data_IF_518949108158
#
_entry.id   IF_518949108158
#
_cell.length_a   1.000
_cell.length_b   1.000
_cell.length_c   1.000
_cell.angle_alpha   90.00
_cell.angle_beta   90.00
_cell.angle_gamma   90.00
#
_symmetry.space_group_name_H-M   'P 1'
#
loop_
_entity.id
_entity.type
_entity.pdbx_description
1 polymer ?
#
# COMPACT_ATOMS: atom_id res chain seq x y z
N UNK A 1 -8.60 -33.50 2.96
CA UNK A 1 -9.09 -34.85 3.03
C UNK A 1 -10.64 -34.20 3.75
N UNK A 2 -11.40 -35.39 3.91
CA UNK A 2 -12.93 -34.98 3.79
C UNK A 2 -13.35 -34.16 4.94
N UNK A 3 -12.28 -33.76 5.79
CA UNK A 3 -12.95 -33.03 7.24
C UNK A 3 -12.22 -31.70 6.63
N UNK A 4 -11.94 -31.19 5.87
CA UNK A 4 -11.28 -30.21 5.60
C UNK A 4 -12.41 -29.91 4.67
N UNK A 5 -12.73 -30.44 3.56
CA UNK A 5 -13.89 -30.01 2.87
C UNK A 5 -14.84 -29.76 4.08
N UNK A 6 -15.35 -30.57 4.84
CA UNK A 6 -16.43 -30.07 5.42
C UNK A 6 -16.28 -28.85 6.51
N UNK A 7 -15.28 -28.68 6.65
CA UNK A 7 -14.86 -27.42 7.28
C UNK A 7 -15.09 -26.27 6.53
N UNK A 8 -14.16 -26.48 5.49
CA UNK A 8 -14.78 -25.20 4.40
C UNK A 8 -15.62 -25.24 3.69
N UNK A 9 -16.61 -25.95 3.64
CA UNK A 9 -18.22 -26.44 3.99
C UNK A 9 -19.02 -25.06 4.89
N UNK A 10 -18.73 -25.42 6.03
CA UNK A 10 -19.29 -24.97 7.48
C UNK A 10 -18.56 -23.17 7.35
N UNK A 11 -17.67 -23.06 7.64
CA UNK A 11 -16.73 -21.58 7.07
C UNK A 11 -17.56 -20.65 5.65
N UNK A 12 -17.82 -21.49 4.98
CA UNK A 12 -18.13 -20.81 3.48
C UNK A 12 -19.88 -20.75 3.53
N UNK A 13 -20.45 -21.43 4.07
CA UNK A 13 -21.81 -21.16 4.38
C UNK A 13 -22.54 -19.82 5.03
N UNK A 14 -21.08 -19.51 6.08
CA UNK A 14 -21.48 -18.21 6.28
C UNK A 14 -21.13 -16.51 5.81
N UNK A 15 -19.96 -16.85 5.36
CA UNK A 15 -19.07 -15.96 4.26
C UNK A 15 -19.71 -15.96 3.10
N UNK A 16 -20.10 -14.33 2.88
CA UNK A 16 -20.38 -13.53 1.74
C UNK A 16 -19.09 -12.94 1.37
N UNK A 17 -17.94 -13.32 1.33
CA UNK A 17 -16.77 -13.09 1.27
C UNK A 17 -15.84 -14.10 1.77
N UNK A 18 -14.73 -14.79 1.57
CA UNK A 18 -13.60 -15.87 2.07
C UNK A 18 -12.76 -15.71 0.62
N UNK A 19 -11.62 -15.67 1.52
CA UNK A 19 -10.14 -16.43 0.90
C UNK A 19 -9.25 -17.66 2.12
N UNK A 20 -9.02 -18.34 1.91
CA UNK A 20 -8.18 -19.83 2.33
C UNK A 20 -7.04 -20.32 1.58
N UNK A 21 -6.38 -20.79 2.27
CA UNK A 21 -4.97 -21.72 1.83
C UNK A 21 -5.81 -23.02 1.46
N UNK A 22 -5.16 -23.43 0.30
CA UNK A 22 -5.48 -25.12 0.04
C UNK A 22 -4.49 -25.92 0.15
N UNK A 23 -4.80 -26.87 0.17
CA UNK A 23 -3.62 -28.32 0.68
C UNK A 23 -2.27 -27.80 -0.06
N UNK A 24 -2.67 -27.78 -1.40
CA UNK A 24 -1.10 -27.42 -2.13
C UNK A 24 -0.63 -25.88 -1.64
N UNK A 25 -0.93 -25.41 -0.62
CA UNK A 25 0.02 -24.00 -0.38
C UNK A 25 -0.49 -22.55 -1.66
N UNK A 26 -1.87 -23.07 -2.39
CA UNK A 26 -2.45 -21.74 -3.59
C UNK A 26 -3.41 -21.02 -2.52
N UNK A 27 -3.24 -19.65 -2.56
CA UNK A 27 -4.79 -19.34 -2.34
C UNK A 27 -5.94 -19.47 -2.81
N UNK A 28 -7.15 -19.78 -2.26
CA UNK A 28 -8.45 -19.43 -2.85
C UNK A 28 -9.20 -18.82 -2.33
N UNK A 29 -10.03 -18.30 -3.10
CA UNK A 29 -10.98 -16.58 -2.84
C UNK A 29 -11.89 -17.08 -3.63
N UNK A 30 -13.63 -16.48 -2.68
CA UNK A 30 -14.62 -16.62 -2.73
C UNK A 30 -15.58 -15.77 -2.24
N UNK A 31 -15.94 -15.28 -3.63
CA UNK A 31 -17.39 -14.00 -3.25
C UNK A 31 -18.44 -14.83 -3.83
N UNK A 32 -19.82 -14.13 -2.12
CA UNK A 32 -20.75 -14.65 -2.61
C UNK A 32 -21.87 -13.81 -2.32
N UNK A 33 -22.81 -13.10 -3.21
CA UNK A 33 -23.37 -11.72 -3.70
C UNK A 33 -24.64 -11.92 -4.14
N UNK A 34 -25.97 -11.20 -3.51
CA UNK A 34 -26.62 -10.64 -4.48
C UNK A 34 -26.44 -9.58 -5.65
N UNK A 35 -26.72 -9.79 -6.91
CA UNK A 35 -25.93 -9.02 -7.96
C UNK A 35 -27.58 -8.67 -8.89
N UNK A 36 -28.07 -7.48 -8.83
CA UNK A 36 -29.42 -6.86 -9.41
C UNK A 36 -28.47 -5.92 -10.81
N UNK A 37 -28.59 -6.69 -11.48
CA UNK A 37 -27.86 -5.97 -13.01
C UNK A 37 -28.85 -6.16 -13.70
N UNK A 38 -28.37 -5.01 -14.94
CA UNK A 38 -29.01 -5.45 -16.41
C UNK A 38 -27.53 -4.85 -17.64
N UNK A 39 -28.26 -5.63 -18.21
CA UNK A 39 -27.88 -4.89 -19.54
C UNK A 39 -28.76 -4.44 -20.74
N UNK A 40 -29.86 -4.21 -20.04
CA UNK A 40 -30.43 -3.22 -21.12
C UNK A 40 -31.57 -2.60 -20.74
N UNK A 41 -31.79 -1.11 -20.58
CA UNK A 41 -32.56 -0.37 -20.09
C UNK A 41 -31.69 0.48 -19.17
N UNK A 42 -32.84 2.03 -18.66
CA UNK A 42 -32.03 2.49 -17.70
C UNK A 42 -30.83 3.69 -18.48
N UNK A 43 -29.63 3.60 -17.93
CA UNK A 43 -28.55 4.42 -18.28
C UNK A 43 -27.76 3.29 -19.35
N UNK A 44 -27.77 2.01 -19.26
CA UNK A 44 -27.36 1.32 -19.52
C UNK A 44 -27.50 1.62 -21.42
N UNK A 45 -28.79 2.06 -21.65
CA UNK A 45 -29.03 2.35 -23.27
C UNK A 45 -28.96 4.06 -23.31
N UNK A 46 -29.40 5.22 -21.99
CA UNK A 46 -29.48 6.21 -22.20
C UNK A 46 -28.02 6.69 -22.16
N UNK A 47 -26.68 6.36 -21.81
CA UNK A 47 -25.73 6.89 -21.40
C UNK A 47 -24.64 6.06 -22.86
N UNK A 48 -23.91 7.07 -23.31
CA UNK A 48 -23.11 6.57 -24.41
C UNK A 48 -21.80 5.74 -23.65
N UNK A 49 -20.71 6.29 -22.67
CA UNK A 49 -20.50 5.53 -21.94
C UNK A 49 -20.82 4.43 -21.34
N UNK A 50 -21.94 4.01 -20.50
CA UNK A 50 -22.22 2.85 -20.33
C UNK A 50 -22.01 1.57 -21.62
N UNK A 51 -22.70 1.68 -22.65
CA UNK A 51 -23.21 1.35 -24.06
C UNK A 51 -21.73 1.01 -24.35
N UNK A 52 -20.93 1.68 -24.36
CA UNK A 52 -19.48 1.31 -25.26
C UNK A 52 -18.64 0.54 -23.85
N UNK A 53 -18.91 0.49 -23.01
CA UNK A 53 -18.28 -0.07 -21.51
C UNK A 53 -18.88 -1.73 -21.90
N UNK A 54 -20.53 -1.41 -22.20
CA UNK A 54 -20.77 -3.60 -22.35
C UNK A 54 -20.05 -3.93 -23.59
N UNK A 55 -20.22 -3.10 -24.48
CA UNK A 55 -19.57 -3.68 -26.02
C UNK A 55 -17.76 -3.86 -25.97
N UNK A 56 -17.34 -3.42 -25.09
CA UNK A 56 -16.03 -4.17 -24.95
C UNK A 56 -15.40 -4.72 -24.10
N UNK A 57 -16.73 -4.86 -23.06
CA UNK A 57 -16.71 -6.07 -22.19
C UNK A 57 -17.42 -7.57 -22.82
N UNK A 58 -17.81 -7.15 -24.21
CA UNK A 58 -19.04 -8.03 -24.80
C UNK A 58 -19.85 -9.10 -24.34
N UNK A 59 -20.27 -8.77 -23.18
CA UNK A 59 -21.68 -9.34 -22.29
C UNK A 59 -23.00 -9.35 -22.96
N UNK A 60 -22.99 -10.54 -23.37
CA UNK A 60 -24.54 -11.03 -23.84
C UNK A 60 -25.99 -10.78 -22.87
N UNK A 61 -25.49 -11.38 -21.40
CA UNK A 61 -26.15 -11.29 -20.23
C UNK A 61 -26.26 -10.85 -19.26
N UNK A 62 -27.24 -10.46 -18.53
CA UNK A 62 -26.90 -9.36 -17.09
C UNK A 62 -26.47 -10.55 -16.18
N UNK A 63 -26.41 -12.00 -16.57
CA UNK A 63 -25.57 -13.20 -15.78
C UNK A 63 -24.14 -12.72 -15.94
N UNK A 64 -23.79 -12.87 -17.00
CA UNK A 64 -22.31 -12.75 -17.64
C UNK A 64 -21.59 -11.40 -16.41
N UNK A 65 -22.64 -10.21 -16.72
CA UNK A 65 -22.14 -8.73 -15.97
C UNK A 65 -21.94 -8.76 -14.97
N UNK A 66 -22.83 -10.03 -13.96
CA UNK A 66 -23.09 -10.12 -12.94
C UNK A 66 -21.84 -10.98 -12.16
N UNK A 67 -21.28 -11.96 -13.22
CA UNK A 67 -20.09 -12.94 -13.13
C UNK A 67 -18.71 -12.11 -13.14
N UNK A 68 -18.68 -10.82 -14.13
CA UNK A 68 -17.35 -10.41 -14.26
C UNK A 68 -17.30 -9.73 -13.00
N UNK A 69 -18.78 -8.70 -12.50
CA UNK A 69 -18.49 -8.23 -11.56
C UNK A 69 -17.45 -8.61 -10.54
N UNK A 70 -18.27 -9.74 -9.95
CA UNK A 70 -18.20 -11.06 -9.03
C UNK A 70 -16.32 -10.97 -8.77
N UNK A 71 -16.01 -11.65 -9.91
CA UNK A 71 -14.63 -11.76 -10.42
C UNK A 71 -13.76 -10.28 -10.28
N UNK A 72 -14.24 -9.16 -10.34
CA UNK A 72 -13.46 -8.03 -10.17
C UNK A 72 -13.10 -7.26 -8.72
N UNK A 73 -14.79 -7.81 -8.21
CA UNK A 73 -14.77 -7.65 -6.51
C UNK A 73 -13.71 -8.44 -5.93
N UNK A 74 -14.15 -9.71 -6.66
CA UNK A 74 -13.01 -10.65 -5.76
C UNK A 74 -11.65 -10.54 -6.40
N UNK A 75 -11.48 -9.72 -7.37
CA UNK A 75 -9.57 -9.59 -7.25
C UNK A 75 -9.61 -8.06 -6.77
N UNK A 76 -10.21 -6.94 -6.69
CA UNK A 76 -10.07 -6.00 -5.92
C UNK A 76 -9.82 -6.06 -4.29
N UNK A 77 -10.81 -7.11 -3.69
CA UNK A 77 -10.50 -7.56 -2.35
C UNK A 77 -8.98 -8.42 -2.08
N UNK A 78 -8.50 -9.08 -2.91
CA UNK A 78 -7.27 -9.84 -2.98
C UNK A 78 -6.28 -8.28 -3.14
N UNK A 79 -6.29 -8.18 -4.20
CA UNK A 79 -5.31 -6.63 -4.18
C UNK A 79 -5.27 -5.88 -2.49
N UNK A 80 -6.43 -5.36 -2.32
CA UNK A 80 -6.45 -4.88 -0.62
C UNK A 80 -5.86 -5.92 0.07
N UNK A 81 -6.27 -7.25 0.65
CA UNK A 81 -5.57 -7.66 1.41
C UNK A 81 -4.39 -7.73 1.05
N UNK A 82 -3.48 -7.69 -0.32
CA UNK A 82 -2.02 -8.01 -0.28
C UNK A 82 -1.57 -7.17 -0.08
N UNK A 83 -2.09 -5.50 -0.54
CA UNK A 83 -1.44 -4.26 -0.31
C UNK A 83 -1.50 -4.34 1.41
N UNK A 84 -2.27 -4.66 2.17
CA UNK A 84 -2.56 -4.34 3.72
C UNK A 84 -1.87 -5.24 4.05
N UNK A 85 -1.15 -6.40 3.70
CA UNK A 85 -0.18 -7.56 4.07
C UNK A 85 1.12 -7.54 3.85
N UNK A 86 1.36 -6.39 2.86
CA UNK A 86 2.56 -6.14 1.98
C UNK A 86 3.51 -5.31 2.66
N UNK A 87 5.05 -4.86 3.07
CA UNK A 87 5.49 -4.25 3.92
C UNK A 87 5.50 -2.73 3.32
N UNK A 88 5.50 -3.09 1.56
CA UNK A 88 5.48 -1.68 0.87
C UNK A 88 4.60 -0.64 1.55
N UNK A 89 3.31 -0.70 2.00
CA UNK A 89 2.50 0.21 2.40
C UNK A 89 3.10 0.70 3.46
N UNK A 90 3.59 -0.09 4.61
CA UNK A 90 4.26 0.55 5.74
C UNK A 90 5.29 1.33 5.90
N UNK A 91 6.37 0.56 5.05
CA UNK A 91 7.60 1.08 4.59
C UNK A 91 7.37 2.72 4.25
N UNK A 92 6.15 2.69 2.96
CA UNK A 92 5.77 3.99 2.56
C UNK A 92 5.22 5.02 3.75
N UNK A 93 4.70 4.65 4.79
CA UNK A 93 4.13 5.43 5.95
C UNK A 93 5.24 5.82 6.68
N UNK A 94 5.81 4.83 6.82
CA UNK A 94 7.14 5.23 7.61
C UNK A 94 7.99 5.97 7.36
N UNK A 95 8.40 6.11 5.84
CA UNK A 95 9.22 7.19 5.43
C UNK A 95 8.38 8.24 5.56
N UNK A 96 7.13 8.85 5.03
CA UNK A 96 6.23 9.86 5.21
C UNK A 96 6.19 10.23 6.60
N UNK A 97 6.27 9.54 8.22
CA UNK A 97 5.81 9.85 8.95
C UNK A 97 7.57 10.20 9.79
N UNK A 98 8.45 9.68 9.15
CA UNK A 98 10.24 10.01 9.40
C UNK A 98 10.11 11.31 8.69
N UNK A 99 9.86 11.73 7.92
CA UNK A 99 9.65 13.07 7.31
C UNK A 99 9.10 14.24 7.65
N UNK A 100 8.19 14.04 8.15
CA UNK A 100 7.22 15.10 9.03
C UNK A 100 7.59 15.06 10.57
N UNK A 101 8.07 13.60 11.21
CA UNK A 101 8.99 14.06 12.74
C UNK A 101 10.37 14.90 12.66
N UNK A 102 11.02 14.83 11.03
CA UNK A 102 12.47 15.68 11.01
C UNK A 102 12.06 16.98 10.89
N UNK A 103 11.07 16.99 9.86
CA UNK A 103 10.47 18.45 9.70
C UNK A 103 9.92 18.84 11.29
N UNK A 104 8.88 18.45 11.95
CA UNK A 104 8.73 19.06 13.53
C UNK A 104 10.00 19.13 14.75
N UNK A 105 11.55 17.99 13.86
CA UNK A 105 12.47 18.80 15.13
C UNK A 105 13.50 19.92 14.34
N UNK A 106 12.58 20.76 13.10
CA UNK A 106 13.18 21.58 12.56
C UNK A 106 14.17 21.51 11.41
N UNK A 107 14.37 20.03 11.06
CA UNK A 107 15.10 20.05 9.74
C UNK A 107 14.77 20.81 8.61
N UNK A 108 15.51 21.38 7.87
CA UNK A 108 15.12 22.02 6.65
C UNK A 108 15.77 21.53 5.41
N UNK A 109 15.17 21.48 4.27
CA UNK A 109 15.79 21.30 3.07
C UNK A 109 16.62 19.96 3.04
N UNK A 110 17.35 19.63 2.58
CA UNK A 110 18.08 18.43 2.32
C UNK A 110 18.34 17.52 3.67
N UNK A 111 18.24 18.21 4.74
CA UNK A 111 18.19 17.86 6.60
C UNK A 111 17.25 17.19 6.55
N UNK A 112 15.60 17.68 6.11
CA UNK A 112 14.65 16.64 6.09
C UNK A 112 15.01 14.88 5.80
N UNK A 113 15.39 14.74 4.55
CA UNK A 113 16.09 13.44 3.74
C UNK A 113 16.90 12.68 4.56
N UNK A 114 18.01 13.54 4.82
CA UNK A 114 18.74 13.12 5.62
C UNK A 114 18.40 12.43 7.35
N UNK A 115 17.53 12.95 7.89
CA UNK A 115 17.38 12.85 9.50
C UNK A 115 16.45 11.39 9.28
N UNK A 116 15.36 11.93 8.32
CA UNK A 116 14.33 10.76 8.37
C UNK A 116 14.89 9.54 7.53
N UNK A 117 15.69 9.62 6.81
CA UNK A 117 16.51 8.04 6.24
C UNK A 117 17.38 7.54 7.79
N UNK A 118 17.85 8.29 8.25
CA UNK A 118 19.13 7.84 9.72
C UNK A 118 17.82 7.50 10.96
N UNK A 119 16.82 7.79 10.77
CA UNK A 119 15.84 7.51 11.77
C UNK A 119 15.46 5.97 11.35
N UNK A 120 14.90 5.76 9.70
CA UNK A 120 13.73 4.64 9.67
C UNK A 120 15.53 3.89 9.31
N UNK A 121 16.47 3.84 9.59
CA UNK A 121 17.59 3.19 9.36
C UNK A 121 18.21 2.34 10.69
N UNK A 122 17.95 3.52 11.76
CA UNK A 122 17.95 2.99 13.55
C UNK A 122 16.31 2.18 13.97
N UNK A 123 15.40 2.44 13.10
CA UNK A 123 14.37 1.45 13.66
C UNK A 123 13.59 2.75 14.66
N UNK A 124 13.91 3.87 14.98
CA UNK A 124 13.65 4.73 15.90
C UNK A 124 13.17 5.83 15.23
N UNK A 125 11.96 6.12 15.05
CA UNK A 125 11.27 7.64 14.29
C UNK A 125 10.52 8.37 15.78
N UNK A 126 10.83 8.88 16.37
CA UNK A 126 10.87 10.21 17.34
C UNK A 126 11.64 11.72 17.50
N UNK A 127 10.79 12.05 17.89
CA UNK A 127 10.91 13.54 18.10
C UNK A 127 12.40 13.65 18.51
N UNK A 128 12.54 13.56 19.75
CA UNK A 128 14.24 13.37 20.46
C UNK A 128 15.05 13.12 19.57
N UNK A 129 15.25 12.04 18.95
CA UNK A 129 15.87 11.53 17.96
C UNK A 129 16.03 12.14 16.95
N UNK A 130 15.60 12.72 16.36
CA UNK A 130 15.54 13.38 15.27
C UNK A 130 16.64 14.99 15.79
N UNK A 131 16.00 15.15 16.74
CA UNK A 131 16.50 16.38 17.37
C UNK A 131 18.10 16.12 17.75
N UNK A 132 18.37 14.87 18.27
CA UNK A 132 19.59 14.43 18.17
C UNK A 132 20.56 14.19 17.27
N UNK A 133 20.10 14.30 15.80
CA UNK A 133 20.39 13.36 15.07
C UNK A 133 20.86 14.86 14.13
N UNK A 134 20.38 16.02 14.67
CA UNK A 134 20.44 17.32 13.64
C UNK A 134 21.81 18.04 14.56
N UNK A 135 21.48 17.79 15.63
CA UNK A 135 22.58 18.32 16.53
C UNK A 135 24.09 18.01 15.97
N UNK A 136 24.06 16.47 15.87
CA UNK A 136 25.25 15.70 15.80
C UNK A 136 25.72 16.25 14.00
N UNK A 137 24.97 16.33 12.86
CA UNK A 137 24.71 16.97 11.89
C UNK A 137 26.13 18.44 11.69
N UNK A 138 25.48 18.83 12.67
CA UNK A 138 25.77 20.50 12.71
C UNK A 138 26.93 20.84 13.60
N UNK A 139 27.51 19.68 14.46
CA UNK A 139 28.76 19.58 14.77
C UNK A 139 29.84 18.68 14.12
N UNK A 140 29.78 18.28 13.12
CA UNK A 140 30.62 17.67 11.74
C UNK A 140 30.78 18.74 10.85
N UNK A 141 29.51 19.55 10.60
CA UNK A 141 29.99 20.82 9.67
C UNK A 141 30.89 21.41 10.08
N UNK A 142 30.89 22.11 11.37
CA UNK A 142 31.89 22.98 12.22
C UNK A 142 32.88 22.36 11.57
N UNK A 143 33.28 21.36 12.36
CA UNK A 143 34.75 20.26 12.37
C UNK A 143 34.99 20.34 11.17
N UNK A 144 34.16 19.93 9.97
CA UNK A 144 34.88 19.85 8.89
C UNK A 144 35.34 21.20 7.75
N UNK A 145 35.24 22.11 8.77
CA UNK A 145 34.73 23.68 7.79
C UNK A 145 36.70 24.13 8.20
N UNK A 146 36.84 24.04 9.94
CA UNK A 146 38.01 24.31 10.70
C UNK A 146 39.30 23.10 10.18
N UNK A 147 38.19 22.09 9.29
CA UNK A 147 39.74 21.48 8.77
C UNK A 147 40.45 21.75 7.68
N UNK A 148 39.68 22.13 7.06
CA UNK A 148 39.62 22.61 5.28
C UNK A 148 40.39 24.14 5.27
N UNK A 149 40.56 25.05 6.80
CA UNK A 149 41.07 26.13 6.80
C UNK A 149 42.32 25.80 7.58
N UNK A 150 42.82 24.76 8.02
CA UNK A 150 44.05 24.49 8.37
C UNK A 150 44.50 24.00 7.40
N UNK A 151 44.53 23.43 6.59
CA UNK A 151 45.18 22.84 4.96
C UNK A 151 45.93 23.48 3.90
N UNK A 152 44.93 25.06 4.00
CA UNK A 152 45.81 25.81 3.17
C UNK A 152 46.70 26.98 3.64
N UNK A 153 47.48 26.94 5.16
CA UNK A 153 48.39 27.87 5.76
C UNK A 153 49.88 27.34 5.41
N UNK A 154 50.18 26.14 4.39
CA UNK A 154 51.45 26.04 4.55
C UNK A 154 51.99 25.92 3.00
N UNK A 155 52.61 26.86 2.11
CA UNK A 155 53.56 27.26 0.89
C UNK A 155 53.89 28.34 0.70
N UNK A 156 54.21 29.26 1.94
CA UNK A 156 55.11 30.45 0.93
C UNK A 156 56.36 30.50 2.27
#
# INVERSE_FOLDING_TARGET
>A
TPRIRSRMKEEIGRAKKALALAEEGNLVGRLEMPMAVGTVGGATRSHPTARVALKIMGVQTARELAEVMAAVGLAQNLAALRALATEGIQKGHMALHARQVAIAAGARGDEIERVARRMVAEGVVRLDRAEEILREQKGKEQGNRVAGERGNKGDE
#
